data_IF_223053986481
#
_entry.id   IF_223053986481
#
_cell.length_a   1.000
_cell.length_b   1.000
_cell.length_c   1.000
_cell.angle_alpha   90.00
_cell.angle_beta   90.00
_cell.angle_gamma   90.00
#
_symmetry.space_group_name_H-M   'P 1'
#
loop_
_entity.id
_entity.type
_entity.pdbx_description
1 polymer ?
#
# COMPACT_ATOMS: atom_id res chain seq x y z
N UNK A 1 5.53 -5.93 -15.39
CA UNK A 1 6.90 -5.94 -15.37
C UNK A 1 7.74 -4.05 -14.89
N UNK A 2 6.95 -3.18 -15.38
CA UNK A 2 7.77 -2.06 -15.51
C UNK A 2 7.33 -1.36 -13.65
N UNK A 3 6.63 -1.51 -13.09
CA UNK A 3 6.78 -0.65 -11.67
C UNK A 3 7.92 -1.03 -10.83
N UNK A 4 7.97 -2.46 -10.77
CA UNK A 4 9.33 -2.95 -9.95
C UNK A 4 10.58 -1.87 -10.49
N UNK A 5 10.69 -1.49 -11.68
CA UNK A 5 11.95 -1.16 -12.54
C UNK A 5 11.79 0.42 -11.91
N UNK A 6 10.48 0.96 -11.80
CA UNK A 6 10.73 2.34 -11.52
C UNK A 6 11.07 2.64 -10.08
N UNK A 7 10.39 1.35 -9.16
CA UNK A 7 10.50 1.58 -7.63
C UNK A 7 11.83 0.62 -6.93
N UNK A 8 12.69 0.14 -7.49
CA UNK A 8 13.87 -0.62 -6.66
C UNK A 8 14.73 0.14 -6.77
N UNK A 9 15.04 1.21 -7.28
CA UNK A 9 16.06 2.43 -7.23
C UNK A 9 15.40 3.36 -5.91
N UNK A 10 14.39 3.30 -5.55
CA UNK A 10 13.80 4.40 -4.73
C UNK A 10 13.73 3.77 -3.58
N UNK A 11 13.30 2.31 -3.72
CA UNK A 11 13.27 1.51 -2.36
C UNK A 11 14.97 1.10 -2.27
N UNK A 12 15.90 1.12 -2.44
CA UNK A 12 17.16 1.17 -2.04
C UNK A 12 18.03 2.46 -1.63
N UNK A 13 17.47 3.72 -2.20
CA UNK A 13 17.97 4.95 -1.88
C UNK A 13 16.96 5.79 -0.71
N UNK A 14 16.01 5.42 -0.63
CA UNK A 14 15.31 6.47 0.60
C UNK A 14 15.12 5.10 2.13
N UNK A 15 14.59 6.19 3.22
CA UNK A 15 14.54 5.20 4.58
C UNK A 15 12.85 4.75 3.98
N UNK A 16 12.87 3.38 4.08
CA UNK A 16 11.85 2.37 4.37
C UNK A 16 10.33 2.69 4.18
N UNK A 17 10.39 3.70 5.33
CA UNK A 17 9.26 4.16 5.80
C UNK A 17 8.41 4.92 5.24
N UNK A 18 9.74 6.39 4.08
CA UNK A 18 9.31 6.81 3.90
C UNK A 18 8.87 6.73 2.69
N UNK A 19 9.29 5.43 1.81
CA UNK A 19 9.08 4.76 0.85
C UNK A 19 7.37 4.37 0.89
N UNK A 20 7.30 3.83 2.07
CA UNK A 20 6.23 3.23 2.25
C UNK A 20 5.10 4.23 2.24
N UNK A 21 5.29 4.99 3.10
CA UNK A 21 4.32 6.52 3.38
C UNK A 21 3.70 7.04 1.74
N UNK A 22 4.68 7.28 0.75
CA UNK A 22 4.57 7.95 -0.50
C UNK A 22 3.85 6.72 -1.81
N UNK A 23 4.25 5.34 -1.33
CA UNK A 23 2.96 4.57 -1.85
C UNK A 23 1.96 4.29 -1.48
N UNK A 24 1.43 4.70 -0.36
CA UNK A 24 0.14 4.97 0.51
C UNK A 24 -0.37 5.83 0.03
N UNK A 25 0.18 6.66 0.08
CA UNK A 25 -0.13 8.58 -0.34
C UNK A 25 -1.04 8.25 -1.92
N UNK A 26 0.36 7.66 -2.94
CA UNK A 26 -0.26 7.70 -4.03
C UNK A 26 -1.28 6.50 -4.34
N UNK A 27 -1.46 5.27 -3.63
CA UNK A 27 -2.84 4.58 -3.73
C UNK A 27 -4.19 5.15 -3.22
N UNK A 28 -3.73 5.93 -2.53
CA UNK A 28 -5.12 6.83 -1.37
C UNK A 28 -5.54 7.95 -2.77
N UNK A 29 -4.28 8.71 -3.11
CA UNK A 29 -4.65 9.48 -4.42
C UNK A 29 -5.28 8.99 -5.42
N UNK A 30 -4.82 7.75 -6.12
CA UNK A 30 -5.39 7.41 -7.11
C UNK A 30 -6.91 6.44 -7.22
N UNK A 31 -7.15 6.28 -5.56
CA UNK A 31 -8.10 5.93 -4.99
C UNK A 31 -9.16 7.24 -5.54
N UNK A 32 -8.70 8.23 -4.69
CA UNK A 32 -9.51 9.30 -4.91
C UNK A 32 -9.42 10.12 -5.55
N UNK A 33 -9.10 10.44 -6.69
CA UNK A 33 -8.84 10.55 -7.94
C UNK A 33 -9.69 10.04 -8.76
N UNK A 34 -10.21 8.90 -9.08
CA UNK A 34 -11.26 8.25 -9.56
C UNK A 34 -12.61 8.78 -9.39
N UNK A 35 -12.57 9.16 -8.03
CA UNK A 35 -14.25 9.93 -7.15
C UNK A 35 -14.04 11.50 -8.16
N UNK A 36 -13.55 11.95 -8.50
CA UNK A 36 -13.24 13.24 -9.15
C UNK A 36 -14.23 13.80 -10.45
N UNK A 37 -13.69 12.47 -11.29
CA UNK A 37 -14.44 12.53 -12.32
C UNK A 37 -14.50 10.72 -13.27
N UNK A 38 -15.51 10.54 -13.68
CA UNK A 38 -15.92 9.44 -15.07
C UNK A 38 -15.45 9.66 -16.05
N UNK A 39 -14.21 10.67 -16.42
CA UNK A 39 -13.91 10.87 -17.72
C UNK A 39 -12.96 9.81 -17.80
N UNK A 40 -12.64 9.58 -19.24
CA UNK A 40 -11.72 8.00 -19.53
C UNK A 40 -10.10 7.97 -19.22
N UNK A 41 -9.99 9.73 -19.46
CA UNK A 41 -8.55 10.15 -18.91
C UNK A 41 -8.23 10.25 -17.52
N UNK A 42 -9.07 10.88 -16.64
CA UNK A 42 -9.22 10.29 -15.53
C UNK A 42 -8.56 9.04 -14.87
N UNK A 43 -9.85 8.22 -15.18
CA UNK A 43 -10.04 7.37 -14.80
C UNK A 43 -8.51 6.14 -15.13
N UNK A 44 -7.92 6.82 -16.62
CA UNK A 44 -6.61 5.61 -16.81
C UNK A 44 -5.71 6.07 -16.26
N UNK A 45 -5.40 7.43 -15.78
CA UNK A 45 -4.27 7.65 -14.77
C UNK A 45 -4.47 7.35 -13.39
N UNK A 46 -5.75 7.38 -12.57
CA UNK A 46 -6.20 6.74 -11.63
C UNK A 46 -5.69 5.20 -11.67
N UNK A 47 -6.04 4.18 -12.68
CA UNK A 47 -5.61 2.76 -12.77
C UNK A 47 -3.95 2.38 -12.48
N UNK A 48 -3.65 3.22 -13.82
CA UNK A 48 -1.66 3.03 -13.80
C UNK A 48 -1.39 3.57 -12.40
N UNK A 49 -2.04 4.89 -12.04
CA UNK A 49 -1.16 4.99 -11.01
C UNK A 49 -0.96 3.42 -9.66
N UNK A 50 -2.42 3.83 -9.77
CA UNK A 50 -2.67 2.39 -8.56
C UNK A 50 -2.30 1.15 -8.99
N UNK A 51 -1.80 0.77 -9.90
CA UNK A 51 -1.41 -0.70 -10.61
C UNK A 51 0.32 -0.08 -10.75
N UNK A 52 0.54 0.85 -10.44
CA UNK A 52 2.21 1.08 -10.94
C UNK A 52 2.78 1.07 -9.02
N UNK A 53 1.76 1.48 -8.57
CA UNK A 53 1.77 1.55 -6.74
C UNK A 53 1.85 0.34 -5.67
N UNK A 54 0.34 -0.67 -6.29
CA UNK A 54 -0.04 -1.33 -5.17
C UNK A 54 0.91 -2.53 -5.00
N UNK A 55 1.54 -3.11 -5.62
CA UNK A 55 2.57 -4.21 -5.80
C UNK A 55 3.70 -3.86 -4.87
N UNK A 56 3.66 -2.86 -4.90
CA UNK A 56 5.22 -2.06 -4.05
C UNK A 56 5.00 -1.85 -2.48
N UNK A 57 3.62 -1.96 -2.49
CA UNK A 57 3.62 -1.72 -0.93
C UNK A 57 4.30 -2.91 0.35
N UNK A 58 3.80 -3.93 -0.38
CA UNK A 58 4.39 -5.24 -0.11
C UNK A 58 5.94 -5.39 -0.17
N UNK A 59 6.29 -5.35 -1.35
CA UNK A 59 8.19 -5.32 -1.06
C UNK A 59 8.69 -4.26 -0.03
N UNK A 60 8.39 -2.68 -0.30
CA UNK A 60 8.57 -2.04 0.56
C UNK A 60 8.28 -2.19 2.22
N UNK A 61 7.50 -2.87 2.60
CA UNK A 61 7.61 -3.72 4.09
C UNK A 61 8.63 -4.68 3.94
N UNK A 62 8.71 -5.63 2.91
CA UNK A 62 9.46 -6.61 3.20
C UNK A 62 11.04 -5.80 3.28
N UNK A 63 11.33 -4.97 2.96
CA UNK A 63 12.83 -3.82 2.39
C UNK A 63 12.90 -3.31 4.11
N UNK A 64 11.84 -3.01 4.73
CA UNK A 64 11.44 -2.51 6.18
C UNK A 64 11.74 -3.57 7.22
N UNK A 65 11.30 -4.61 7.27
CA UNK A 65 11.53 -5.42 7.86
C UNK A 65 12.59 -5.74 7.81
N UNK A 66 13.59 -6.00 6.65
CA UNK A 66 14.69 -6.90 6.80
C UNK A 66 15.87 -5.70 7.28
N UNK A 67 15.18 -4.38 6.98
CA UNK A 67 15.86 -3.04 8.00
C UNK A 67 16.21 -2.97 9.05
N UNK A 68 14.68 -3.08 9.82
CA UNK A 68 14.43 -3.16 11.13
C UNK A 68 15.35 -4.54 12.25
N UNK A 69 14.98 -5.49 11.46
CA UNK A 69 15.41 -6.49 12.30
C UNK A 69 16.39 -7.51 11.90
N UNK A 70 16.69 -8.40 13.31
CA UNK A 70 17.84 -9.09 12.85
C UNK A 70 18.09 -10.03 11.99
N UNK A 71 18.44 -10.86 11.19
CA UNK A 71 18.93 -12.08 10.74
C UNK A 71 18.18 -13.11 11.02
N UNK A 72 18.08 -13.56 11.89
CA UNK A 72 17.80 -14.32 13.00
C UNK A 72 15.98 -14.03 13.11
N UNK A 73 15.67 -13.06 13.13
CA UNK A 73 14.32 -12.93 13.19
C UNK A 73 13.65 -12.48 11.54
N UNK A 74 14.04 -12.60 10.73
CA UNK A 74 13.47 -12.74 9.15
C UNK A 74 12.85 -13.20 8.84
N UNK A 75 12.59 -14.31 9.18
CA UNK A 75 11.61 -15.52 8.90
C UNK A 75 10.67 -15.77 9.79
N UNK A 76 10.36 -15.26 11.04
CA UNK A 76 9.17 -15.17 11.53
C UNK A 76 8.33 -13.96 11.83
N UNK A 77 9.41 -12.62 11.16
CA UNK A 77 8.62 -11.67 11.20
C UNK A 77 7.90 -11.18 9.56
N UNK A 78 8.59 -11.87 8.64
CA UNK A 78 8.15 -11.95 7.06
C UNK A 78 6.69 -13.07 7.25
N UNK A 79 6.63 -14.49 7.95
CA UNK A 79 6.08 -15.17 8.08
C UNK A 79 4.80 -14.35 8.81
N UNK A 80 4.95 -13.42 9.72
CA UNK A 80 3.61 -12.86 10.97
C UNK A 80 2.88 -12.06 9.27
N UNK A 81 4.39 -11.26 8.61
CA UNK A 81 3.65 -10.48 7.99
C UNK A 81 2.83 -10.91 6.39
N UNK A 82 3.56 -12.01 6.06
CA UNK A 82 2.66 -12.85 4.92
C UNK A 82 1.24 -13.09 5.23
N UNK A 83 1.26 -13.78 6.58
CA UNK A 83 -0.15 -14.20 7.47
C UNK A 83 -1.14 -13.21 7.60
N UNK A 84 -0.83 -12.10 7.92
CA UNK A 84 -1.57 -10.68 8.15
C UNK A 84 -2.02 -10.55 6.95
N UNK A 85 -0.94 -10.03 5.92
CA UNK A 85 -1.39 -9.59 4.50
C UNK A 85 -2.18 -10.73 4.04
N UNK A 86 -2.18 -12.05 3.80
CA UNK A 86 -2.98 -13.36 2.96
C UNK A 86 -4.40 -12.98 3.75
N UNK A 87 -4.68 -12.96 5.07
CA UNK A 87 -5.71 -12.29 5.80
C UNK A 87 -6.31 -11.29 5.34
N UNK A 88 -6.05 -10.37 5.09
CA UNK A 88 -6.05 -9.10 3.96
C UNK A 88 -6.66 -9.12 2.90
N UNK A 89 -5.84 -10.42 2.21
CA UNK A 89 -6.38 -10.63 0.74
C UNK A 89 -7.70 -11.04 0.82
N UNK A 90 -8.01 -12.13 1.60
CA UNK A 90 -9.51 -12.78 1.70
C UNK A 90 -10.28 -11.94 1.88
N UNK A 91 -10.19 -11.37 3.21
CA UNK A 91 -11.39 -10.27 3.52
C UNK A 91 -11.41 -8.97 3.01
N UNK A 92 -10.75 -8.62 2.03
CA UNK A 92 -10.41 -7.08 1.72
C UNK A 92 -12.19 -7.30 1.01
N UNK A 93 -11.60 -8.24 -0.39
CA UNK A 93 -12.72 -8.19 -1.67
C UNK A 93 -14.36 -8.29 -0.85
N UNK A 94 -14.18 -9.32 0.68
CA UNK A 94 -15.58 -9.28 0.87
C UNK A 94 -16.53 -8.22 1.65
N UNK A 95 -15.15 -8.10 2.06
CA UNK A 95 -15.68 -6.30 2.88
C UNK A 95 -15.67 -5.07 1.88
N UNK A 96 -15.23 -5.01 1.07
CA UNK A 96 -15.42 -4.63 -0.45
C UNK A 96 -16.61 -4.40 -0.64
N UNK A 97 -17.22 -5.41 -0.94
CA UNK A 97 -18.27 -6.10 -1.25
C UNK A 97 -19.75 -5.51 -0.71
N UNK A 98 -19.39 -5.78 0.69
CA UNK A 98 -20.36 -5.53 1.21
C UNK A 98 -20.91 -3.59 1.49
N UNK A 99 -19.70 -3.34 1.45
CA UNK A 99 -19.70 -1.71 1.25
C UNK A 99 -20.65 -1.10 -0.02
N UNK A 100 -19.72 -1.64 -1.31
CA UNK A 100 -20.59 -1.64 -2.46
C UNK A 100 -21.91 -1.75 -2.36
N UNK A 101 -22.82 -2.61 -1.82
CA UNK A 101 -23.68 -3.58 -2.05
C UNK A 101 -24.56 -2.90 -1.17
N UNK A 102 -24.37 -2.02 -0.30
CA UNK A 102 -25.30 -1.34 0.62
C UNK A 102 -24.94 0.22 0.69
N UNK A 103 -24.17 0.44 -0.09
CA UNK A 103 -23.84 2.01 -0.56
C UNK A 103 -23.69 2.29 -1.64
N UNK A 104 -22.37 2.39 -2.64
CA UNK A 104 -22.14 2.66 -3.71
C UNK A 104 -20.95 1.96 -4.23
N UNK A 105 -20.35 1.95 -5.49
CA UNK A 105 -18.95 1.74 -5.95
C UNK A 105 -18.01 2.77 -5.62
N UNK A 106 -18.46 4.06 -5.22
CA UNK A 106 -17.63 5.03 -5.21
C UNK A 106 -17.91 5.35 -3.88
N UNK A 107 -18.16 4.15 -2.43
CA UNK A 107 -17.67 4.05 -0.98
C UNK A 107 -16.98 3.18 -0.86
N UNK A 108 -16.42 2.17 -1.91
CA UNK A 108 -15.01 1.30 -1.80
C UNK A 108 -14.07 2.09 -2.06
N UNK A 109 -13.75 3.54 -3.26
CA UNK A 109 -13.12 4.02 -3.53
C UNK A 109 -12.68 5.05 -2.01
N UNK A 110 -13.31 5.64 -1.59
CA UNK A 110 -13.61 6.18 -0.46
C UNK A 110 -13.30 6.15 0.68
N UNK A 111 -12.97 4.22 1.49
CA UNK A 111 -12.96 3.47 2.05
C UNK A 111 -11.40 2.61 1.78
N UNK A 112 -10.97 2.93 0.17
CA UNK A 112 -9.21 2.75 0.02
C UNK A 112 -8.46 3.82 0.33
N UNK A 113 -9.34 5.11 -0.05
CA UNK A 113 -8.57 6.41 0.01
C UNK A 113 -8.32 6.32 1.48
N UNK A 114 -9.27 6.16 2.36
CA UNK A 114 -9.05 6.64 3.73
C UNK A 114 -8.07 5.31 4.81
N UNK A 115 -8.17 4.46 4.40
CA UNK A 115 -7.09 3.03 4.78
C UNK A 115 -6.16 3.35 4.03
N UNK A 116 -5.75 3.75 2.88
CA UNK A 116 -4.59 4.41 2.54
C UNK A 116 -3.58 5.43 2.86
N UNK A 117 -4.53 6.29 3.43
CA UNK A 117 -4.06 7.48 3.86
C UNK A 117 -4.02 7.38 5.74
N UNK A 118 -4.65 6.80 6.61
CA UNK A 118 -4.10 6.07 7.71
C UNK A 118 -3.12 5.10 7.36
N UNK A 119 -2.97 4.43 6.60
CA UNK A 119 -1.69 3.47 7.03
C UNK A 119 -0.24 4.24 6.53
N UNK A 120 -0.45 5.92 5.72
CA UNK A 120 0.69 6.36 5.11
C UNK A 120 0.79 7.54 6.43
N UNK A 121 -0.32 7.88 7.53
CA UNK A 121 0.47 8.23 8.32
C UNK A 121 0.93 7.63 10.08
N UNK A 122 0.45 6.41 9.67
CA UNK A 122 1.05 5.50 10.76
C UNK A 122 2.48 5.22 9.96
N UNK A 123 2.65 4.73 8.55
CA UNK A 123 3.84 4.70 8.30
C UNK A 123 5.05 5.79 8.63
N UNK A 124 4.49 7.22 8.74
CA UNK A 124 4.66 8.24 8.37
C UNK A 124 5.43 8.58 9.69
N UNK A 125 5.10 8.08 10.70
CA UNK A 125 5.25 8.36 12.70
C UNK A 125 5.46 7.05 12.99
N UNK A 126 5.98 5.93 12.25
CA UNK A 126 6.77 4.81 12.74
C UNK A 126 8.27 5.09 13.21
N UNK A 127 8.73 5.30 13.92
CA UNK A 127 10.17 5.52 13.83
C UNK A 127 10.82 4.35 13.85
N UNK A 128 12.00 3.84 12.71
CA UNK A 128 12.58 2.91 12.76
C UNK A 128 13.49 2.69 14.09
N UNK A 129 13.15 1.47 15.13
CA UNK A 129 13.92 1.11 16.16
C UNK A 129 15.38 0.47 15.26
N UNK A 130 16.39 1.00 16.02
CA UNK A 130 17.51 0.88 15.86
C UNK A 130 17.52 -1.25 15.98
N UNK A 131 18.28 -1.79 15.05
CA UNK A 131 18.65 -2.94 15.59
C UNK A 131 19.36 -3.05 16.80
N UNK A 132 18.92 -3.62 18.34
CA UNK A 132 19.68 -3.83 19.29
C UNK A 132 20.56 -4.88 19.14
#
# INVERSE_FOLDING_TARGET
MAAPRLWNPLIGAWPPARVLTVLLAILGGASALALVSSSYAVLAVSVLAYGGTFMMVPAAVTAAIRGATRPEDWAPTLSAFTTVFAAGQAVGPWAAGAIADHTSAGATLVWTAALCASAAVVAATGRPKPPR
#
